data_IF_540363039739
#
_entry.id   IF_540363039739
#
_cell.length_a   1.000
_cell.length_b   1.000
_cell.length_c   1.000
_cell.angle_alpha   90.00
_cell.angle_beta   90.00
_cell.angle_gamma   90.00
#
_symmetry.space_group_name_H-M   'P 1'
#
loop_
_entity.id
_entity.type
_entity.pdbx_description
1 polymer ?
#
# COMPACT_ATOMS: atom_id res chain seq x y z
N UNK A 1 -49.20 17.34 46.99
CA UNK A 1 -47.99 16.55 47.57
C UNK A 1 -47.28 15.49 46.70
N UNK A 2 -46.49 15.98 45.94
CA UNK A 2 -45.45 15.67 44.73
C UNK A 2 -44.25 14.98 44.89
N UNK A 3 -44.12 13.75 44.96
CA UNK A 3 -42.89 12.74 44.67
C UNK A 3 -42.73 12.24 43.01
N UNK A 4 -41.48 12.51 42.59
CA UNK A 4 -41.73 12.31 40.98
C UNK A 4 -41.07 11.12 40.75
N UNK A 5 -41.85 10.58 39.92
CA UNK A 5 -41.76 9.64 38.86
C UNK A 5 -40.63 9.51 37.89
N UNK A 6 -39.27 8.93 38.62
CA UNK A 6 -37.81 8.26 37.92
C UNK A 6 -37.95 6.98 37.09
N UNK A 7 -38.23 7.96 35.74
CA UNK A 7 -38.52 6.90 34.21
C UNK A 7 -36.99 6.69 33.99
N UNK A 8 -36.68 5.43 33.27
CA UNK A 8 -35.59 5.57 32.51
C UNK A 8 -35.63 6.22 31.37
N UNK A 9 -34.56 7.36 30.97
CA UNK A 9 -33.50 8.01 29.98
C UNK A 9 -33.25 7.07 29.19
N UNK A 10 -32.96 7.31 27.54
CA UNK A 10 -32.84 6.83 26.57
C UNK A 10 -33.10 5.33 25.98
N UNK A 11 -33.44 4.41 24.84
CA UNK A 11 -32.58 5.14 23.44
C UNK A 11 -34.04 5.15 22.40
N UNK A 12 -33.38 5.83 20.86
CA UNK A 12 -34.65 6.48 19.57
C UNK A 12 -34.10 5.43 18.78
N UNK A 13 -35.32 5.24 18.50
CA UNK A 13 -34.93 4.07 17.19
C UNK A 13 -34.80 4.98 16.18
N UNK A 14 -33.56 4.60 15.44
CA UNK A 14 -33.70 4.92 13.64
C UNK A 14 -33.27 3.66 12.56
N UNK A 15 -33.96 3.28 11.68
CA UNK A 15 -33.62 2.46 10.87
C UNK A 15 -32.47 2.90 9.66
N UNK A 16 -31.72 2.11 9.45
CA UNK A 16 -30.61 2.37 8.16
C UNK A 16 -30.40 1.32 7.53
N UNK A 17 -30.53 1.55 6.16
CA UNK A 17 -30.65 0.75 5.00
C UNK A 17 -29.67 0.23 4.36
N UNK A 18 -29.88 -1.35 4.22
CA UNK A 18 -29.06 -2.17 3.39
C UNK A 18 -28.04 -1.52 2.20
N UNK A 19 -27.59 -1.08 1.82
CA UNK A 19 -26.47 -0.48 0.61
C UNK A 19 -25.53 -1.09 0.63
N UNK A 20 -25.29 -2.12 -0.32
CA UNK A 20 -23.89 -2.71 -0.51
C UNK A 20 -23.01 -1.65 -1.07
N UNK A 21 -21.92 -1.31 -0.60
CA UNK A 21 -21.04 -0.90 -1.20
C UNK A 21 -19.70 -1.34 -1.21
N UNK A 22 -19.78 -1.67 -2.65
CA UNK A 22 -18.66 -2.51 -3.83
C UNK A 22 -17.78 -1.54 -3.69
N UNK A 23 -16.90 -1.47 -2.36
CA UNK A 23 -15.44 -1.41 -2.51
C UNK A 23 -14.61 -1.51 -3.21
N UNK A 24 -14.29 -1.44 -4.47
CA UNK A 24 -13.35 -2.13 -4.96
C UNK A 24 -12.03 -2.25 -4.14
N UNK A 25 -11.95 -3.27 -3.45
CA UNK A 25 -10.62 -3.50 -2.85
C UNK A 25 -9.63 -3.65 -3.96
N UNK A 26 -8.95 -2.94 -4.12
CA UNK A 26 -7.66 -2.75 -5.11
C UNK A 26 -6.29 -4.13 -4.48
N UNK A 27 -6.63 -5.15 -4.63
CA UNK A 27 -5.90 -6.35 -4.09
C UNK A 27 -4.37 -5.91 -4.34
N UNK A 28 -3.55 -4.78 -3.24
CA UNK A 28 -2.41 -5.23 -3.58
C UNK A 28 -1.95 -6.16 -3.39
N UNK A 29 -1.32 -7.28 -4.43
CA UNK A 29 -0.58 -8.07 -4.38
C UNK A 29 1.00 -7.97 -3.45
N UNK A 30 0.67 -8.06 -2.83
CA UNK A 30 2.91 -8.07 -2.09
C UNK A 30 2.75 -9.14 -2.00
N UNK A 31 3.67 -8.78 -3.25
CA UNK A 31 4.74 -9.66 -3.92
C UNK A 31 6.01 -9.93 -3.00
N UNK A 32 6.08 -10.95 -1.76
CA UNK A 32 7.10 -10.34 -1.28
C UNK A 32 8.12 -11.55 -2.14
N UNK A 33 9.69 -10.48 -1.88
CA UNK A 33 10.22 -11.77 -2.98
C UNK A 33 11.48 -13.00 -1.89
N UNK A 34 11.56 -13.61 -2.74
CA UNK A 34 11.73 -15.09 -2.48
C UNK A 34 13.58 -15.03 -2.70
N UNK A 35 14.09 -16.25 -2.39
CA UNK A 35 16.17 -16.19 -2.86
C UNK A 35 15.34 -17.25 -3.83
N UNK A 36 15.99 -17.36 -4.88
CA UNK A 36 15.67 -18.16 -6.26
C UNK A 36 14.38 -17.62 -7.15
N UNK A 37 13.30 -17.04 -7.00
CA UNK A 37 12.62 -16.65 -7.72
C UNK A 37 12.75 -15.44 -8.31
N UNK A 38 12.16 -15.71 -9.82
CA UNK A 38 12.99 -14.35 -10.85
C UNK A 38 12.43 -13.29 -9.83
N UNK A 39 13.36 -12.28 -10.21
CA UNK A 39 12.90 -10.61 -9.97
C UNK A 39 12.22 -10.36 -10.57
N UNK A 40 11.29 -9.41 -9.96
CA UNK A 40 9.74 -8.97 -10.78
C UNK A 40 10.53 -7.74 -11.89
N UNK A 41 9.65 -7.62 -12.87
CA UNK A 41 10.03 -6.07 -13.54
C UNK A 41 10.20 -5.10 -12.85
N UNK A 42 10.94 -3.88 -13.08
CA UNK A 42 10.63 -2.53 -12.82
C UNK A 42 11.55 -1.46 -13.99
N UNK A 43 10.47 -0.51 -13.90
CA UNK A 43 11.67 0.74 -14.57
C UNK A 43 11.68 1.68 -13.57
N UNK A 44 13.05 2.34 -14.21
CA UNK A 44 13.49 3.53 -12.76
C UNK A 44 13.85 4.46 -13.56
N UNK A 45 13.94 5.38 -13.37
CA UNK A 45 14.62 7.36 -13.89
C UNK A 45 16.02 6.92 -13.50
N UNK A 46 16.73 7.13 -14.50
CA UNK A 46 18.28 7.11 -14.57
C UNK A 46 18.35 8.25 -13.84
N UNK A 47 19.82 8.89 -13.67
CA UNK A 47 20.51 9.73 -13.45
C UNK A 47 20.27 11.18 -14.36
N UNK A 48 20.54 10.52 -15.92
CA UNK A 48 20.14 11.00 -16.88
C UNK A 48 19.00 11.23 -17.92
N UNK A 49 17.98 11.36 -16.88
CA UNK A 49 16.33 11.29 -17.39
C UNK A 49 16.11 10.34 -17.86
N UNK A 50 16.28 9.49 -18.39
CA UNK A 50 16.24 8.20 -19.33
C UNK A 50 15.39 6.89 -18.47
N UNK A 51 14.49 6.30 -18.71
CA UNK A 51 13.56 5.32 -18.05
C UNK A 51 14.98 4.17 -18.78
N UNK A 52 15.09 3.09 -17.30
CA UNK A 52 15.74 1.78 -17.28
C UNK A 52 15.06 0.73 -16.97
N UNK A 53 14.57 -0.32 -17.31
CA UNK A 53 14.03 -1.44 -17.30
C UNK A 53 14.98 -2.78 -16.38
N UNK A 54 14.57 -3.46 -15.82
CA UNK A 54 15.21 -4.95 -14.90
C UNK A 54 15.22 -5.18 -16.57
N UNK A 55 14.41 -5.53 -17.04
CA UNK A 55 13.98 -6.37 -18.58
C UNK A 55 15.43 -6.17 -19.66
N UNK A 56 15.98 -4.95 -19.48
CA UNK A 56 16.79 -4.89 -20.50
C UNK A 56 17.75 -5.22 -20.15
N UNK A 57 18.17 -6.08 -18.86
CA UNK A 57 19.50 -6.69 -18.89
C UNK A 57 19.35 -8.41 -18.79
N UNK A 58 18.21 -8.42 -18.56
CA UNK A 58 17.75 -10.11 -18.06
C UNK A 58 18.49 -11.04 -19.38
N UNK A 59 19.35 -12.14 -19.10
CA UNK A 59 20.08 -13.07 -19.89
C UNK A 59 21.27 -12.43 -19.87
N UNK A 60 22.35 -11.16 -20.14
CA UNK A 60 22.91 -11.04 -20.74
C UNK A 60 23.90 -9.91 -19.29
N UNK A 61 23.17 -9.40 -18.09
CA UNK A 61 23.87 -9.04 -16.59
C UNK A 61 23.57 -9.58 -15.48
N UNK A 62 24.13 -9.45 -14.69
CA UNK A 62 24.07 -9.73 -13.13
C UNK A 62 23.67 -8.43 -12.90
N UNK A 63 22.60 -8.30 -12.11
CA UNK A 63 21.99 -7.04 -11.90
C UNK A 63 21.76 -6.29 -9.94
N UNK A 64 22.77 -5.94 -9.51
CA UNK A 64 22.36 -5.43 -8.07
C UNK A 64 21.72 -4.21 -7.55
N UNK A 65 20.93 -3.86 -6.83
CA UNK A 65 19.90 -3.33 -6.77
C UNK A 65 20.53 -2.45 -5.29
N UNK A 66 20.41 -0.96 -5.02
CA UNK A 66 20.90 -0.79 -3.72
C UNK A 66 20.48 0.65 -3.59
N UNK A 67 19.91 1.29 -2.60
CA UNK A 67 19.49 2.17 -2.27
C UNK A 67 19.83 3.21 -1.30
N UNK A 68 20.33 4.48 -1.17
CA UNK A 68 21.31 5.12 -0.67
C UNK A 68 19.89 6.74 -0.11
N UNK A 69 19.34 6.77 0.75
CA UNK A 69 18.52 8.15 1.34
C UNK A 69 19.69 9.19 1.26
N UNK A 70 21.10 9.01 1.73
CA UNK A 70 21.51 10.25 1.83
C UNK A 70 23.09 9.99 1.17
N UNK A 71 23.22 10.13 0.04
CA UNK A 71 24.29 10.01 -0.91
C UNK A 71 25.81 10.77 -1.06
N UNK A 72 25.77 11.96 0.16
CA UNK A 72 26.76 12.34 0.19
C UNK A 72 27.91 11.96 1.37
N UNK A 73 28.30 11.24 0.98
CA UNK A 73 29.82 10.45 2.06
C UNK A 73 30.95 11.53 1.73
N UNK A 74 31.39 12.49 2.80
CA UNK A 74 32.08 12.96 2.39
C UNK A 74 33.53 12.57 2.95
N UNK A 75 34.59 11.94 1.76
CA UNK A 75 35.65 11.32 1.97
C UNK A 75 36.83 12.34 2.13
#
# INVERSE_FOLDING_TARGET
>A
MVRPNTGPLWYVYTVASKGVILTTQSNRRNVMVEVGQSAPDFTLKSHQGTEVSLSQFKGDKVVVLSWHVLSFTGG
#
